data_IF_426984688704
#
_entry.id   IF_426984688704
#
_cell.length_a   1.000
_cell.length_b   1.000
_cell.length_c   1.000
_cell.angle_alpha   90.00
_cell.angle_beta   90.00
_cell.angle_gamma   90.00
#
_symmetry.space_group_name_H-M   'P 1'
#
loop_
_entity.id
_entity.type
_entity.pdbx_description
1 polymer ?
#
# COMPACT_ATOMS: atom_id res chain seq x y z
N UNK A 1 -52.42 28.27 34.78
CA UNK A 1 -51.46 28.49 33.06
C UNK A 1 -50.39 27.49 32.96
N UNK A 2 -50.35 26.33 32.26
CA UNK A 2 -49.37 25.31 31.94
C UNK A 2 -48.20 26.23 31.79
N UNK A 3 -47.29 25.98 32.39
CA UNK A 3 -45.86 26.48 32.15
C UNK A 3 -44.99 25.66 31.31
N UNK A 4 -44.83 25.83 29.97
CA UNK A 4 -44.54 24.47 28.85
C UNK A 4 -42.79 24.86 28.70
N UNK A 5 -42.45 23.86 29.88
CA UNK A 5 -41.04 23.56 29.90
C UNK A 5 -40.37 22.64 28.71
N UNK A 6 -40.61 23.09 27.49
CA UNK A 6 -40.46 22.54 26.30
C UNK A 6 -39.05 22.99 25.87
N UNK A 7 -38.72 24.07 26.30
CA UNK A 7 -37.20 24.45 25.69
C UNK A 7 -36.15 24.47 26.58
N UNK A 8 -36.33 23.48 27.41
CA UNK A 8 -35.04 23.30 29.05
C UNK A 8 -34.17 22.22 28.32
N UNK A 9 -34.67 21.05 26.63
CA UNK A 9 -33.96 20.25 26.75
C UNK A 9 -32.60 20.36 26.07
N UNK A 10 -31.83 20.23 26.97
CA UNK A 10 -30.37 20.19 26.65
C UNK A 10 -30.22 18.94 25.63
N UNK A 11 -29.97 18.90 24.70
CA UNK A 11 -29.02 17.88 23.73
C UNK A 11 -28.13 17.79 24.42
N UNK A 12 -27.62 16.68 25.57
CA UNK A 12 -26.55 16.06 26.13
C UNK A 12 -25.72 15.16 25.16
N UNK A 13 -25.29 15.69 24.04
CA UNK A 13 -24.10 14.92 23.23
C UNK A 13 -23.11 13.91 24.00
N UNK A 14 -22.81 12.90 23.59
CA UNK A 14 -21.85 11.85 24.35
C UNK A 14 -20.57 12.26 23.61
N UNK A 15 -19.72 12.49 24.85
CA UNK A 15 -18.43 13.00 24.99
C UNK A 15 -17.68 12.23 24.19
N UNK A 16 -17.91 10.71 23.62
CA UNK A 16 -16.95 9.95 22.82
C UNK A 16 -17.76 9.94 21.52
N UNK A 17 -16.77 10.95 20.24
CA UNK A 17 -17.01 10.53 19.06
C UNK A 17 -16.59 9.87 18.47
N UNK A 18 -17.66 8.54 17.39
CA UNK A 18 -16.62 7.69 17.24
C UNK A 18 -16.42 8.02 15.55
N UNK A 19 -15.30 8.16 15.43
CA UNK A 19 -14.81 7.90 13.56
C UNK A 19 -15.38 7.28 12.76
N UNK A 20 -15.24 7.44 11.67
CA UNK A 20 -15.73 6.80 10.76
C UNK A 20 -14.27 5.96 10.07
N UNK A 21 -14.53 4.66 10.04
CA UNK A 21 -13.24 3.25 9.66
C UNK A 21 -12.53 4.55 8.76
N UNK A 22 -11.51 4.67 8.70
CA UNK A 22 -10.33 4.80 7.96
C UNK A 22 -9.19 3.82 7.81
N UNK A 23 -8.93 3.72 6.31
CA UNK A 23 -7.28 2.85 6.16
C UNK A 23 -6.21 3.41 7.10
N UNK A 24 -5.11 2.41 7.49
CA UNK A 24 -3.86 3.03 7.69
C UNK A 24 -2.89 2.69 6.17
N UNK A 25 -1.75 3.11 6.88
CA UNK A 25 -0.68 2.93 5.94
C UNK A 25 -0.39 1.82 6.31
N UNK A 26 -0.39 0.52 5.43
CA UNK A 26 -0.09 -0.89 4.95
C UNK A 26 1.21 -1.09 4.33
N UNK A 27 1.47 -0.37 2.90
CA UNK A 27 2.70 -0.31 2.24
C UNK A 27 3.86 -0.41 1.71
N UNK A 28 4.11 0.68 3.15
CA UNK A 28 5.98 1.77 3.56
C UNK A 28 7.01 0.44 3.93
N UNK A 29 6.55 -0.43 5.20
CA UNK A 29 7.00 -1.75 5.01
C UNK A 29 7.74 -2.89 4.33
N UNK A 30 6.54 -2.54 3.21
CA UNK A 30 6.90 -4.10 1.88
C UNK A 30 7.73 -3.32 0.77
N UNK A 31 8.70 -2.34 0.91
CA UNK A 31 9.58 -1.68 -0.13
C UNK A 31 10.54 -1.74 0.26
N UNK A 32 11.51 -1.63 -0.74
CA UNK A 32 13.14 -0.89 -0.08
C UNK A 32 12.76 0.57 0.01
N UNK A 33 13.06 0.85 1.49
CA UNK A 33 13.07 2.56 2.40
C UNK A 33 13.93 3.16 2.16
N UNK A 34 14.16 4.29 1.16
CA UNK A 34 15.36 5.54 1.49
C UNK A 34 14.79 6.62 2.57
N UNK A 35 14.47 7.06 3.58
CA UNK A 35 14.57 8.22 4.24
C UNK A 35 15.53 9.03 4.43
N UNK A 36 15.27 10.53 4.72
CA UNK A 36 16.00 11.62 5.58
C UNK A 36 17.22 11.70 3.48
N UNK A 37 16.07 12.21 2.96
CA UNK A 37 16.92 12.24 1.44
C UNK A 37 16.03 14.08 1.18
N UNK A 38 17.84 14.47 0.74
CA UNK A 38 17.84 15.87 0.12
C UNK A 38 17.87 16.34 -1.23
N UNK A 39 17.20 16.75 -1.61
CA UNK A 39 16.58 16.99 -3.06
C UNK A 39 15.43 16.29 -3.42
N UNK A 40 14.64 16.89 -4.71
CA UNK A 40 13.72 16.38 -5.41
C UNK A 40 13.65 15.39 -5.65
N UNK A 41 14.64 14.70 -6.17
CA UNK A 41 14.97 13.18 -6.89
C UNK A 41 16.14 12.21 -5.98
N UNK A 42 15.51 10.88 -5.79
CA UNK A 42 16.21 9.83 -5.42
C UNK A 42 16.33 8.92 -6.94
N UNK A 43 17.83 8.26 -7.13
CA UNK A 43 18.20 7.49 -8.31
C UNK A 43 18.57 5.98 -6.89
N UNK A 44 17.58 5.16 -7.84
CA UNK A 44 18.10 3.86 -7.16
C UNK A 44 18.62 3.18 -8.01
N UNK A 45 20.02 2.72 -8.07
CA UNK A 45 21.43 2.21 -9.16
C UNK A 45 20.64 0.49 -9.07
N UNK A 46 20.50 0.17 -9.92
CA UNK A 46 20.21 -1.73 -10.63
C UNK A 46 21.63 -2.23 -11.25
N UNK A 47 22.24 -3.44 -11.02
CA UNK A 47 23.28 -3.89 -11.69
C UNK A 47 22.46 -5.15 -12.23
N UNK A 48 23.26 -5.04 -13.82
CA UNK A 48 22.65 -6.17 -14.83
C UNK A 48 23.00 -7.53 -14.44
N UNK A 49 22.56 -8.63 -15.05
CA UNK A 49 23.36 -9.71 -15.02
C UNK A 49 24.23 -10.54 -15.48
N UNK A 50 25.47 -10.90 -15.05
CA UNK A 50 26.44 -11.36 -15.70
C UNK A 50 26.33 -12.86 -16.05
N UNK A 51 27.09 -13.58 -17.25
CA UNK A 51 27.46 -15.11 -17.20
C UNK A 51 28.89 -15.30 -17.19
N UNK A 52 28.92 -16.41 -16.17
CA UNK A 52 30.48 -16.36 -16.23
C UNK A 52 31.18 -17.15 -17.79
N UNK A 53 32.13 -17.43 -17.74
CA UNK A 53 33.00 -17.82 -19.09
C UNK A 53 33.86 -19.04 -18.88
N UNK A 54 34.02 -19.51 -19.47
CA UNK A 54 35.03 -20.80 -19.12
C UNK A 54 36.32 -20.67 -18.93
N UNK A 55 37.50 -20.71 -18.09
CA UNK A 55 38.49 -20.18 -17.84
C UNK A 55 39.23 -21.03 -19.05
N UNK A 56 40.26 -20.33 -19.68
CA UNK A 56 41.44 -21.61 -20.66
C UNK A 56 42.79 -21.06 -20.11
N UNK A 57 43.39 -22.16 -19.68
CA UNK A 57 44.86 -21.93 -18.90
C UNK A 57 45.89 -20.75 -19.80
N UNK A 58 46.61 -20.28 -18.74
CA UNK A 58 47.30 -19.17 -20.26
C UNK A 58 46.65 -18.06 -20.67
N UNK A 59 45.10 -17.68 -20.82
CA UNK A 59 44.76 -16.57 -21.32
C UNK A 59 44.12 -15.73 -20.53
N UNK A 60 44.36 -14.60 -21.26
CA UNK A 60 43.41 -12.96 -20.53
C UNK A 60 42.00 -13.07 -19.76
N UNK A 61 41.87 -13.27 -18.50
CA UNK A 61 40.51 -13.10 -18.11
C UNK A 61 39.60 -11.77 -18.66
N UNK A 62 38.83 -12.61 -19.66
CA UNK A 62 37.46 -11.93 -20.10
C UNK A 62 36.47 -11.49 -19.19
N UNK A 63 36.08 -10.05 -18.91
CA UNK A 63 35.80 -9.20 -17.98
C UNK A 63 34.16 -9.34 -18.69
N UNK A 64 33.09 -9.89 -17.52
CA UNK A 64 31.62 -9.85 -17.81
C UNK A 64 30.68 -8.45 -18.26
N UNK A 65 31.23 -7.04 -18.28
CA UNK A 65 31.27 -5.77 -18.67
C UNK A 65 29.61 -5.85 -18.62
N UNK A 66 28.90 -5.92 -16.89
CA UNK A 66 28.10 -6.04 -16.35
C UNK A 66 27.50 -4.27 -17.01
N UNK A 67 26.29 -4.08 -17.03
CA UNK A 67 25.30 -2.97 -17.21
C UNK A 67 24.62 -2.32 -16.30
N UNK A 68 24.92 -1.28 -16.22
CA UNK A 68 24.54 -0.28 -14.84
C UNK A 68 23.42 0.38 -15.10
N UNK A 69 22.32 0.61 -14.56
CA UNK A 69 21.52 1.31 -14.77
C UNK A 69 20.65 1.96 -13.70
N UNK A 70 20.29 3.11 -13.72
CA UNK A 70 19.48 3.73 -12.67
C UNK A 70 17.81 4.31 -12.77
N UNK A 71 16.89 3.92 -12.11
CA UNK A 71 15.82 4.52 -11.87
C UNK A 71 15.51 5.80 -10.69
N UNK A 72 14.93 6.58 -11.53
CA UNK A 72 14.83 7.59 -10.95
C UNK A 72 13.47 8.25 -9.75
N UNK A 73 13.19 7.75 -8.46
CA UNK A 73 12.15 8.44 -8.16
C UNK A 73 11.52 10.17 -7.71
N UNK A 74 10.83 10.78 -8.06
CA UNK A 74 10.91 12.27 -8.02
C UNK A 74 9.82 12.07 -6.72
N UNK A 75 10.22 12.71 -5.92
CA UNK A 75 9.25 13.63 -4.32
C UNK A 75 8.28 14.45 -5.42
N UNK A 76 7.15 14.05 -4.65
CA UNK A 76 6.19 15.05 -4.22
C UNK A 76 5.65 15.48 -2.80
N UNK A 77 5.37 16.50 -2.68
CA UNK A 77 4.99 16.75 -1.26
C UNK A 77 3.45 17.14 -0.96
N UNK A 78 2.91 16.36 -0.18
CA UNK A 78 1.41 16.00 -0.01
C UNK A 78 1.65 16.90 1.34
N UNK A 79 0.23 17.51 1.57
CA UNK A 79 -0.40 18.39 2.47
C UNK A 79 -2.16 18.20 2.75
N UNK A 80 -2.50 17.57 4.00
CA UNK A 80 -3.92 17.43 4.27
C UNK A 80 -3.79 18.38 5.48
N UNK A 81 -5.57 19.29 5.45
CA UNK A 81 -5.31 20.34 6.49
C UNK A 81 -6.30 20.50 6.69
N UNK A 82 -7.36 20.75 8.52
CA UNK A 82 -8.84 21.61 8.19
C UNK A 82 -8.30 22.18 9.42
N UNK A 83 -9.67 22.87 9.43
CA UNK A 83 -9.48 24.07 10.16
C UNK A 83 -10.70 23.53 11.33
N UNK A 84 -9.97 23.81 12.89
CA UNK A 84 -10.77 24.16 13.85
C UNK A 84 -11.67 25.17 14.46
N UNK A 85 -12.68 25.84 14.98
CA UNK A 85 -13.13 27.18 14.99
C UNK A 85 -13.33 27.55 16.48
N UNK A 86 -12.50 28.32 17.04
CA UNK A 86 -12.78 28.94 18.46
C UNK A 86 -13.90 28.44 18.91
N UNK A 87 -14.86 29.38 18.19
CA UNK A 87 -16.05 29.36 18.73
C UNK A 87 -16.90 27.71 18.20
N UNK A 88 -16.83 27.63 17.16
CA UNK A 88 -17.37 26.08 17.29
C UNK A 88 -16.93 24.76 18.30
N UNK A 89 -15.52 25.01 19.33
CA UNK A 89 -14.98 24.24 19.93
C UNK A 89 -16.07 24.38 21.18
N UNK A 90 -16.62 25.78 21.29
CA UNK A 90 -17.18 26.29 22.68
C UNK A 90 -18.84 25.46 22.95
N UNK A 91 -19.09 25.19 21.23
CA UNK A 91 -20.36 24.56 21.33
C UNK A 91 -20.56 23.15 21.22
N UNK A 92 -19.25 22.51 21.22
CA UNK A 92 -19.18 20.85 21.48
C UNK A 92 -18.64 20.56 22.64
N UNK A 93 -18.96 19.51 22.78
CA UNK A 93 -18.70 18.40 24.23
C UNK A 93 -17.19 17.44 24.04
N UNK A 94 -16.36 17.68 22.84
CA UNK A 94 -15.59 16.78 22.45
C UNK A 94 -14.35 17.79 22.31
N UNK A 95 -12.74 17.26 21.93
CA UNK A 95 -11.83 18.16 21.37
C UNK A 95 -11.48 17.27 20.17
N UNK A 96 -12.36 18.62 19.37
CA UNK A 96 -12.43 19.06 18.06
C UNK A 96 -10.95 18.38 17.32
N UNK A 97 -10.59 18.97 17.80
CA UNK A 97 -8.58 19.26 17.24
C UNK A 97 -7.81 18.22 17.39
N UNK A 98 -8.14 17.36 18.27
CA UNK A 98 -7.84 16.27 18.79
C UNK A 98 -8.69 14.83 17.75
N UNK A 99 -10.16 15.17 17.14
CA UNK A 99 -10.20 14.24 16.38
C UNK A 99 -9.87 14.63 15.24
N UNK A 100 -9.48 15.72 14.54
CA UNK A 100 -8.93 16.13 13.52
C UNK A 100 -7.69 15.84 13.09
N UNK A 101 -6.74 16.00 14.36
CA UNK A 101 -5.52 15.64 14.04
C UNK A 101 -5.37 13.44 13.69
N UNK A 102 -6.39 12.97 14.65
CA UNK A 102 -6.23 11.29 13.42
C UNK A 102 -6.81 11.66 11.95
N UNK A 103 -8.08 12.63 11.95
CA UNK A 103 -8.37 12.19 10.74
C UNK A 103 -7.58 12.55 9.53
N UNK A 104 -7.11 14.00 10.06
CA UNK A 104 -6.10 14.54 8.62
C UNK A 104 -4.65 13.34 8.90
N UNK A 105 -4.00 12.80 9.86
CA UNK A 105 -3.28 11.61 9.93
C UNK A 105 -3.57 10.58 9.11
N UNK A 106 -4.53 10.40 8.82
CA UNK A 106 -5.60 8.89 8.38
C UNK A 106 -5.33 9.09 7.04
N UNK A 107 -5.79 10.35 6.24
CA UNK A 107 -5.45 10.87 4.77
C UNK A 107 -3.79 11.12 4.38
N UNK A 108 -3.34 11.35 5.03
CA UNK A 108 -1.72 11.47 4.69
C UNK A 108 -1.39 9.53 4.59
N UNK A 109 -1.57 8.65 5.30
CA UNK A 109 -1.39 7.38 5.51
C UNK A 109 -2.13 6.77 4.07
N UNK A 110 -3.38 7.09 4.11
CA UNK A 110 -4.20 6.88 2.49
C UNK A 110 -3.31 6.96 1.16
N UNK A 111 -2.89 8.02 1.37
CA UNK A 111 -2.02 8.72 -0.19
C UNK A 111 -0.89 8.23 0.30
N UNK A 112 -0.32 7.80 1.10
CA UNK A 112 0.90 6.89 1.09
C UNK A 112 1.10 5.60 0.50
N UNK A 113 0.02 5.01 0.51
CA UNK A 113 -0.44 3.52 0.03
C UNK A 113 -0.92 3.99 -1.58
N UNK A 114 -1.58 5.49 -1.62
CA UNK A 114 -1.77 5.34 -2.95
C UNK A 114 -0.26 5.86 -4.21
N UNK A 115 0.43 6.39 -3.52
CA UNK A 115 1.73 6.34 -4.01
C UNK A 115 2.45 5.27 -4.82
N UNK A 116 2.66 4.13 -3.26
CA UNK A 116 3.17 3.03 -3.29
C UNK A 116 2.12 2.00 -4.75
N UNK A 117 0.93 2.29 -4.49
CA UNK A 117 0.24 1.35 -5.97
C UNK A 117 0.49 2.03 -7.19
N UNK A 118 0.24 3.52 -7.33
CA UNK A 118 0.88 4.05 -8.81
C UNK A 118 1.94 3.20 -8.97
N UNK A 119 2.79 3.47 -7.94
CA UNK A 119 4.35 3.13 -8.22
C UNK A 119 3.72 1.63 -9.05
N UNK A 120 3.39 0.82 -8.00
CA UNK A 120 3.23 -0.80 -8.99
C UNK A 120 2.74 -0.72 -10.06
N UNK A 121 1.83 0.23 -10.43
CA UNK A 121 0.66 0.47 -11.56
C UNK A 121 1.33 0.44 -12.94
N UNK A 122 2.83 1.72 -12.52
CA UNK A 122 3.52 2.34 -13.56
C UNK A 122 4.45 1.49 -13.96
N UNK A 123 4.45 0.12 -13.27
CA UNK A 123 5.87 -0.54 -13.69
C UNK A 123 5.72 -0.53 -15.22
N UNK A 124 6.65 -0.62 -15.91
CA UNK A 124 6.78 -0.45 -17.47
C UNK A 124 6.40 -2.11 -17.96
N UNK A 125 7.19 -2.87 -17.32
CA UNK A 125 7.58 -4.20 -18.07
C UNK A 125 6.81 -5.32 -17.32
N UNK A 126 5.98 -5.23 -16.12
CA UNK A 126 5.69 -6.35 -15.10
C UNK A 126 4.98 -7.58 -15.41
N UNK A 127 5.45 -8.97 -15.09
CA UNK A 127 5.01 -10.00 -15.82
C UNK A 127 3.11 -9.68 -15.33
N UNK A 128 2.40 -10.36 -16.31
CA UNK A 128 0.69 -10.54 -15.92
C UNK A 128 0.21 -11.56 -16.13
N UNK A 129 -0.56 -11.74 -15.25
CA UNK A 129 -2.02 -12.99 -14.73
C UNK A 129 -3.20 -12.81 -15.27
N UNK A 130 -3.11 -12.63 -16.83
CA UNK A 130 -4.68 -12.80 -17.03
C UNK A 130 -5.60 -12.99 -16.36
N UNK A 131 -7.25 -12.68 -16.51
CA UNK A 131 -8.24 -12.92 -15.90
C UNK A 131 -9.08 -14.37 -16.20
N UNK A 132 -8.53 -14.99 -17.28
CA UNK A 132 -8.48 -16.40 -17.79
C UNK A 132 -8.30 -17.63 -17.41
N UNK A 133 -7.18 -17.21 -16.20
CA UNK A 133 -6.45 -18.21 -15.52
C UNK A 133 -7.21 -18.70 -14.24
N UNK A 134 -7.59 -20.04 -14.51
CA UNK A 134 -8.64 -20.89 -13.77
C UNK A 134 -10.03 -20.57 -14.26
N UNK A 135 -10.11 -19.90 -15.32
CA UNK A 135 -11.46 -20.61 -15.68
C UNK A 135 -11.86 -19.01 -16.76
N UNK A 136 -12.92 -18.46 -17.52
CA UNK A 136 -13.26 -17.87 -18.48
C UNK A 136 -13.85 -16.28 -17.67
N UNK A 137 -12.82 -15.03 -16.88
CA UNK A 137 -13.46 -14.01 -16.59
C UNK A 137 -13.56 -14.57 -14.88
N UNK A 138 -12.25 -14.96 -14.20
CA UNK A 138 -12.23 -15.73 -12.59
C UNK A 138 -11.66 -14.82 -11.59
N UNK A 139 -12.07 -15.01 -10.54
CA UNK A 139 -11.53 -13.57 -9.61
C UNK A 139 -10.54 -14.30 -8.80
N UNK A 140 -10.00 -14.13 -8.02
CA UNK A 140 -8.74 -14.59 -7.31
C UNK A 140 -8.70 -16.00 -7.29
N UNK A 141 -7.53 -16.62 -7.58
CA UNK A 141 -7.92 -18.28 -8.01
C UNK A 141 -6.24 -18.83 -7.09
N UNK A 142 -6.18 -20.00 -6.65
CA UNK A 142 -4.67 -20.52 -6.66
C UNK A 142 -4.27 -20.83 -8.13
N UNK A 143 -5.10 -21.34 -8.78
CA UNK A 143 -4.13 -21.38 -10.06
C UNK A 143 -3.08 -20.03 -10.61
N UNK A 144 -4.10 -18.47 -10.35
CA UNK A 144 -3.63 -17.59 -10.55
C UNK A 144 -2.15 -17.09 -9.36
N UNK A 145 -2.69 -17.53 -8.30
CA UNK A 145 -1.14 -17.33 -7.34
C UNK A 145 0.11 -18.35 -7.50
N UNK A 146 -0.38 -19.27 -8.48
CA UNK A 146 1.01 -20.47 -9.08
C UNK A 146 1.61 -19.80 -9.95
N UNK A 147 0.40 -19.18 -10.65
CA UNK A 147 1.11 -18.62 -11.96
C UNK A 147 1.70 -17.33 -11.56
N UNK A 148 1.42 -16.61 -10.65
CA UNK A 148 2.17 -15.63 -9.96
C UNK A 148 3.45 -16.39 -9.60
N UNK A 149 3.35 -16.46 -8.28
CA UNK A 149 4.51 -17.17 -7.80
C UNK A 149 5.40 -18.29 -8.91
N UNK A 150 5.19 -18.85 -10.32
CA UNK A 150 5.91 -19.10 -11.44
C UNK A 150 6.87 -18.21 -12.09
N UNK A 151 6.25 -17.26 -12.31
CA UNK A 151 7.01 -15.54 -12.81
C UNK A 151 7.96 -15.18 -12.13
N UNK A 152 7.87 -15.05 -10.70
CA UNK A 152 8.92 -14.91 -10.17
C UNK A 152 9.93 -15.90 -9.95
N UNK A 153 9.59 -17.15 -10.07
CA UNK A 153 10.30 -17.88 -9.78
C UNK A 153 11.42 -18.29 -11.03
N UNK A 154 10.64 -18.04 -12.65
CA UNK A 154 11.41 -17.97 -13.94
C UNK A 154 12.50 -16.75 -13.73
N UNK A 155 11.87 -15.83 -13.43
CA UNK A 155 12.82 -14.60 -13.22
C UNK A 155 13.64 -14.61 -12.36
N UNK A 156 13.91 -15.82 -11.43
CA UNK A 156 15.03 -15.85 -10.33
C UNK A 156 14.63 -15.03 -8.78
N UNK A 157 13.75 -14.52 -8.77
CA UNK A 157 13.46 -13.43 -7.79
C UNK A 157 13.21 -15.17 -6.46
N UNK A 158 13.99 -14.04 -5.26
CA UNK A 158 14.07 -14.55 -3.72
C UNK A 158 12.36 -14.90 -3.44
N UNK A 159 12.89 -16.30 -2.97
CA UNK A 159 11.04 -16.21 -2.16
C UNK A 159 11.06 -15.56 -0.93
N UNK A 160 11.91 -15.38 -0.29
CA UNK A 160 11.88 -14.39 1.12
C UNK A 160 11.73 -12.83 0.45
N UNK A 161 10.37 -12.09 0.98
CA UNK A 161 9.96 -11.04 1.00
C UNK A 161 9.40 -10.56 -0.31
N UNK A 162 8.71 -11.86 -0.49
CA UNK A 162 7.63 -11.54 -1.39
C UNK A 162 6.02 -10.83 -1.30
N UNK A 163 5.43 -9.93 -1.07
CA UNK A 163 3.71 -9.67 -1.06
C UNK A 163 2.99 -9.59 -1.91
N UNK A 164 1.88 -9.77 -1.55
CA UNK A 164 0.95 -10.02 -2.33
C UNK A 164 -0.28 -8.94 -2.11
N UNK A 165 -0.83 -8.11 -2.70
CA UNK A 165 -1.82 -7.26 -2.57
C UNK A 165 -3.04 -7.25 -2.79
N UNK A 166 -4.22 -7.54 -2.21
CA UNK A 166 -5.43 -8.12 -2.64
C UNK A 166 -6.39 -7.29 -1.99
N UNK A 167 -7.61 -7.56 -3.01
CA UNK A 167 -9.24 -6.60 -1.88
C UNK A 167 -9.57 -7.61 -1.25
N UNK A 168 -10.50 -7.24 -0.28
CA UNK A 168 -11.30 -8.02 0.30
C UNK A 168 -12.10 -9.37 -0.44
N UNK A 169 -12.23 -9.07 -1.70
CA UNK A 169 -13.30 -9.97 -2.40
C UNK A 169 -12.37 -10.68 -3.02
N UNK A 170 -11.21 -10.79 -3.32
CA UNK A 170 -10.24 -11.66 -3.84
C UNK A 170 -9.67 -12.46 -3.00
N UNK A 171 -10.01 -12.80 -1.56
CA UNK A 171 -9.69 -12.74 -0.39
C UNK A 171 -10.91 -13.54 -0.36
N UNK A 172 -12.05 -13.43 -0.19
CA UNK A 172 -13.08 -14.02 -0.09
C UNK A 172 -13.24 -15.38 -1.32
N UNK A 173 -13.08 -14.77 -2.32
CA UNK A 173 -12.84 -15.85 -3.04
C UNK A 173 -12.01 -16.78 -3.32
N UNK A 174 -10.41 -16.50 -2.58
CA UNK A 174 -9.62 -17.53 -2.89
C UNK A 174 -10.12 -18.22 -1.42
N UNK A 175 -10.83 -18.31 -0.23
CA UNK A 175 -11.15 -18.33 0.89
C UNK A 175 -12.30 -19.53 0.46
N UNK A 176 -12.89 -19.25 -0.92
CA UNK A 176 -14.36 -20.10 -1.22
C UNK A 176 -13.72 -21.79 -2.11
N UNK A 177 -12.41 -21.14 -2.30
CA UNK A 177 -12.25 -22.61 -3.34
C UNK A 177 -12.05 -24.25 -2.12
N UNK A 178 -12.62 -25.01 -2.53
CA UNK A 178 -12.39 -26.31 -2.27
C UNK A 178 -11.03 -27.11 -1.85
N UNK A 179 -10.05 -26.72 -2.70
CA UNK A 179 -8.69 -26.94 -2.21
C UNK A 179 -8.12 -26.25 -1.50
N UNK A 180 -9.08 -25.08 -0.91
CA UNK A 180 -8.09 -24.39 0.22
C UNK A 180 -9.01 -24.98 1.38
N UNK A 181 -10.06 -24.86 1.54
CA UNK A 181 -11.18 -25.52 2.75
C UNK A 181 -11.11 -26.66 3.45
N UNK A 182 -10.36 -27.62 2.53
CA UNK A 182 -9.76 -28.96 2.91
C UNK A 182 -9.11 -29.15 3.60
N UNK A 183 -9.70 -29.94 4.65
CA UNK A 183 -9.13 -30.15 6.10
C UNK A 183 -7.31 -30.58 6.16
N UNK A 184 -6.78 -30.85 4.74
CA UNK A 184 -5.48 -31.38 4.81
C UNK A 184 -4.54 -30.35 4.78
N UNK A 185 -4.78 -29.35 4.63
CA UNK A 185 -3.93 -27.53 4.90
C UNK A 185 -4.39 -27.60 6.22
N UNK A 186 -3.22 -27.43 6.78
CA UNK A 186 -3.30 -26.77 8.20
C UNK A 186 -2.93 -25.61 8.13
N UNK A 187 -2.33 -25.29 7.15
CA UNK A 187 -1.70 -23.43 6.57
C UNK A 187 -3.03 -22.70 6.02
N UNK A 188 -3.82 -23.33 5.82
CA UNK A 188 -5.37 -23.03 5.55
C UNK A 188 -5.88 -22.47 6.04
N UNK A 189 -6.02 -23.08 7.42
CA UNK A 189 -6.70 -23.07 8.66
C UNK A 189 -6.56 -21.58 9.51
N UNK A 190 -5.11 -21.65 9.32
CA UNK A 190 -4.65 -20.69 10.00
C UNK A 190 -4.69 -19.64 9.22
N UNK A 191 -4.54 -19.38 7.81
CA UNK A 191 -5.06 -18.46 7.01
C UNK A 191 -6.52 -17.52 7.20
N UNK A 192 -7.51 -18.64 6.89
CA UNK A 192 -9.06 -18.15 7.59
C UNK A 192 -8.92 -17.92 8.44
N UNK A 193 -8.14 -18.31 9.95
CA UNK A 193 -8.56 -17.35 11.65
C UNK A 193 -7.29 -16.28 11.50
N UNK A 194 -6.79 -15.66 10.47
CA UNK A 194 -5.77 -14.61 10.30
C UNK A 194 -4.37 -14.94 11.15
N UNK A 195 -4.25 -16.13 11.36
CA UNK A 195 -2.99 -16.41 12.30
C UNK A 195 -1.95 -16.57 11.36
N UNK A 196 -1.85 -16.53 9.95
CA UNK A 196 -1.10 -17.35 9.24
C UNK A 196 -0.94 -15.28 8.32
N UNK A 197 -0.28 -14.83 8.00
CA UNK A 197 -0.18 -13.86 6.84
C UNK A 197 0.54 -14.20 5.41
N UNK A 198 1.53 -15.27 5.78
CA UNK A 198 1.63 -15.80 4.56
C UNK A 198 0.84 -17.04 3.75
N UNK A 199 0.97 -16.70 2.70
CA UNK A 199 0.19 -18.45 1.89
C UNK A 199 1.10 -18.21 0.17
N UNK A 200 1.84 -19.33 0.46
CA UNK A 200 1.99 -20.24 -1.18
C UNK A 200 3.94 -18.82 -1.04
N UNK A 201 4.50 -18.31 0.24
CA UNK A 201 5.81 -17.50 0.13
C UNK A 201 5.09 -16.36 -0.60
N UNK A 202 4.08 -15.74 -0.48
CA UNK A 202 3.61 -14.23 -0.51
C UNK A 202 3.02 -14.24 0.92
N UNK A 203 3.79 -13.05 1.59
CA UNK A 203 2.54 -12.22 2.77
C UNK A 203 1.64 -11.29 1.83
N UNK A 204 0.58 -12.00 2.17
CA UNK A 204 -1.24 -11.11 2.20
C UNK A 204 -0.98 -10.19 2.99
N UNK A 205 -1.56 -8.64 1.95
CA UNK A 205 -1.87 -7.71 2.17
C UNK A 205 -3.46 -7.31 1.67
N UNK A 206 -4.83 -7.38 2.34
CA UNK A 206 -6.05 -7.51 1.82
C UNK A 206 -5.73 -5.82 2.43
N UNK A 207 -6.43 -4.74 1.46
CA UNK A 207 -7.36 -3.40 1.46
C UNK A 207 -8.69 -3.59 1.61
N UNK A 208 -9.63 -2.67 1.46
CA UNK A 208 -11.17 -3.07 1.60
C UNK A 208 -10.71 -1.89 0.49
N UNK A 209 -12.27 -1.32 0.04
CA UNK A 209 -12.60 0.04 -0.77
C UNK A 209 -12.57 1.35 -0.41
N UNK A 210 -11.12 1.93 -0.94
CA UNK A 210 -10.55 3.09 -0.37
C UNK A 210 -11.47 4.56 -1.62
N UNK A 211 -11.38 5.57 -0.27
CA UNK A 211 -11.50 6.88 -1.79
C UNK A 211 -10.25 7.19 -2.36
N UNK A 212 -8.51 6.48 -1.75
CA UNK A 212 -7.38 7.26 -1.73
C UNK A 212 -7.09 5.82 -1.30
N UNK A 213 -6.03 5.19 -1.67
CA UNK A 213 -5.13 4.19 -1.78
C UNK A 213 -5.58 2.78 -1.68
N UNK A 214 -6.74 2.75 -2.48
CA UNK A 214 -7.57 1.16 -2.56
C UNK A 214 -6.43 0.11 -4.01
N UNK A 215 -6.85 -0.95 -4.21
CA UNK A 215 -6.36 -1.71 -5.00
C UNK A 215 -7.21 -1.19 -6.40
N UNK A 216 -6.44 -0.87 -7.52
CA UNK A 216 -7.33 0.12 -8.91
C UNK A 216 -8.23 -1.13 -9.16
N UNK A 217 -9.65 -0.73 -9.36
CA UNK A 217 -10.60 -0.97 -10.51
C UNK A 217 -10.84 -0.47 -11.59
N UNK A 218 -10.56 -0.45 -12.85
CA UNK A 218 -10.82 0.68 -14.21
C UNK A 218 -12.04 -0.05 -14.71
N UNK A 219 -11.29 -1.87 -14.90
CA UNK A 219 -13.04 -2.47 -15.07
C UNK A 219 -12.85 -4.33 -14.48
N UNK A 220 -11.46 -4.25 -14.30
CA UNK A 220 -11.18 -5.67 -13.44
C UNK A 220 -10.22 -5.07 -12.21
N UNK A 221 -10.43 -5.66 -11.52
CA UNK A 221 -9.38 -5.25 -10.17
C UNK A 221 -7.96 -5.82 -10.67
N UNK A 222 -7.00 -5.25 -10.30
CA UNK A 222 -6.00 -5.60 -10.51
C UNK A 222 -4.84 -5.43 -9.34
N UNK A 223 -4.58 -7.21 -8.65
CA UNK A 223 -3.97 -7.48 -7.71
C UNK A 223 -2.18 -7.27 -8.39
N UNK A 224 -1.35 -7.05 -6.96
CA UNK A 224 -0.05 -7.05 -6.92
C UNK A 224 0.55 -8.17 -6.56
N UNK A 225 1.39 -8.60 -6.67
CA UNK A 225 2.59 -9.72 -6.35
C UNK A 225 3.58 -8.64 -6.30
N UNK A 226 4.60 -8.10 -5.81
CA UNK A 226 6.11 -8.14 -5.49
C UNK A 226 6.93 -8.67 -4.89
N UNK A 227 8.40 -8.25 -5.16
CA UNK A 227 9.35 -8.69 -4.22
C UNK A 227 9.69 -7.29 -3.54
N UNK A 228 10.28 -7.33 -2.27
CA UNK A 228 10.66 -6.28 -1.67
C UNK A 228 12.00 -4.93 -2.09
N UNK A 229 12.70 -5.80 -2.55
CA UNK A 229 13.82 -5.00 -3.55
C UNK A 229 13.00 -4.44 -4.62
N UNK A 230 12.57 -5.55 -5.63
CA UNK A 230 12.37 -4.80 -6.76
C UNK A 230 11.59 -3.54 -6.67
N UNK A 231 10.93 -2.35 -5.36
CA UNK A 231 10.26 -1.63 -5.38
C UNK A 231 10.98 -0.71 -4.51
N UNK A 232 11.03 0.82 -5.18
CA UNK A 232 11.78 1.64 -4.27
C UNK A 232 10.98 2.81 -3.60
N UNK A 233 11.10 3.08 -2.34
CA UNK A 233 10.00 4.10 -1.90
C UNK A 233 11.33 5.05 -1.16
N UNK A 234 10.95 6.26 -1.46
CA UNK A 234 11.99 7.18 -0.77
C UNK A 234 10.82 8.06 -0.30
N UNK A 235 11.44 8.74 1.21
CA UNK A 235 11.27 9.74 1.81
C UNK A 235 12.28 11.34 2.00
N UNK A 236 11.83 12.37 2.04
CA UNK A 236 12.19 13.44 2.08
C UNK A 236 11.87 14.15 3.57
N UNK A 237 10.65 14.32 3.54
CA UNK A 237 9.85 14.26 5.10
C UNK A 237 9.09 13.60 5.65
N UNK A 238 9.07 12.65 6.65
CA UNK A 238 8.34 12.01 7.19
C UNK A 238 7.19 12.52 7.78
N UNK A 239 6.36 11.80 7.76
CA UNK A 239 4.68 12.10 7.95
C UNK A 239 4.85 13.02 9.76
N UNK A 240 4.45 14.38 9.46
CA UNK A 240 4.79 15.29 10.62
C UNK A 240 3.15 16.29 10.67
N UNK A 241 2.46 15.95 12.46
CA UNK A 241 1.23 16.69 11.87
C UNK A 241 1.32 17.76 13.24
N UNK A 242 1.04 19.01 13.03
CA UNK A 242 1.26 20.12 13.70
C UNK A 242 -0.25 20.91 13.78
N UNK A 243 -0.31 21.41 14.83
CA UNK A 243 -1.63 22.49 15.29
C UNK A 243 -1.49 23.87 15.20
N UNK A 244 -1.81 24.73 14.55
CA UNK A 244 -1.11 25.87 14.58
C UNK A 244 -2.14 26.64 14.42
N UNK A 245 -2.26 27.87 15.70
CA UNK A 245 -3.20 29.01 15.87
C UNK A 245 -3.06 29.92 14.52
N UNK A 246 -4.18 30.65 13.70
CA UNK A 246 -4.27 31.71 12.96
C UNK A 246 -5.04 32.35 13.15
N UNK A 247 -4.61 33.61 13.50
CA UNK A 247 -5.24 34.98 13.84
C UNK A 247 -6.55 35.66 13.14
N UNK A 248 -5.68 35.01 11.76
CA UNK A 248 -6.55 35.96 10.72
C UNK A 248 -8.02 35.21 10.49
N UNK A 249 -7.81 34.18 11.16
CA UNK A 249 -9.18 33.19 10.57
C UNK A 249 -9.84 32.98 12.68
N UNK A 250 -9.33 33.04 13.52
CA UNK A 250 -9.60 32.75 14.71
C UNK A 250 -10.00 31.64 14.82
N UNK A 251 -9.05 30.41 14.39
CA UNK A 251 -9.05 29.40 14.17
C UNK A 251 -7.76 28.66 14.33
N UNK A 252 -7.35 27.13 14.93
CA UNK A 252 -6.27 26.34 14.65
C UNK A 252 -6.47 25.60 13.78
N UNK A 253 -5.54 25.69 12.51
CA UNK A 253 -5.17 25.11 11.56
C UNK A 253 -4.27 23.66 11.93
N UNK A 254 -5.27 22.76 11.90
CA UNK A 254 -4.84 21.21 11.84
C UNK A 254 -3.74 20.76 10.70
N UNK A 255 -2.74 20.48 10.66
CA UNK A 255 -2.30 20.22 9.39
C UNK A 255 -1.29 19.00 9.43
N UNK A 256 -1.11 17.89 8.45
CA UNK A 256 0.17 16.46 8.55
C UNK A 256 0.52 16.81 7.29
N UNK A 257 1.62 16.56 6.77
CA UNK A 257 2.29 16.69 5.70
C UNK A 257 3.35 15.76 5.80
N UNK A 258 3.79 15.34 4.58
CA UNK A 258 5.12 14.39 4.02
C UNK A 258 5.51 14.66 2.76
N UNK A 259 6.57 14.17 2.56
CA UNK A 259 7.36 14.37 1.43
C UNK A 259 8.17 13.55 1.05
N UNK A 260 7.51 12.45 -0.16
CA UNK A 260 7.77 11.18 -0.47
C UNK A 260 7.64 10.77 -2.42
N UNK A 261 8.34 9.73 -2.56
CA UNK A 261 8.30 9.38 -3.97
C UNK A 261 8.64 7.66 -4.27
N UNK A 262 7.80 7.10 -4.51
CA UNK A 262 7.96 5.64 -5.22
C UNK A 262 8.19 5.17 -6.29
N UNK A 263 8.92 4.24 -6.95
CA UNK A 263 9.16 3.53 -7.96
C UNK A 263 9.75 2.18 -8.03
N UNK A 264 9.05 1.63 -9.53
CA UNK A 264 9.36 0.35 -9.54
C UNK A 264 10.86 0.42 -10.02
N UNK A 265 12.12 -0.40 -9.43
CA UNK A 265 13.13 -0.51 -9.70
C UNK A 265 13.72 -1.92 -10.56
N UNK A 266 12.46 -2.76 -10.27
CA UNK A 266 12.89 -4.24 -11.58
C UNK A 266 11.76 -4.53 -11.81
N UNK A 267 10.98 -4.55 -12.80
CA UNK A 267 9.79 -4.96 -13.54
C UNK A 267 9.59 -6.22 -13.00
N UNK A 268 10.82 -7.37 -13.60
CA UNK A 268 10.96 -9.04 -13.55
C UNK A 268 10.03 -9.39 -11.78
N UNK A 269 10.96 -8.58 -10.86
CA UNK A 269 10.40 -8.64 -9.72
C UNK A 269 8.96 -8.12 -9.54
N UNK A 270 8.08 -7.84 -10.33
CA UNK A 270 6.73 -7.66 -10.59
C UNK A 270 5.33 -8.13 -11.11
N UNK A 271 4.69 -8.43 -10.38
CA UNK A 271 3.31 -9.35 -11.24
C UNK A 271 2.60 -8.48 -10.97
N UNK A 272 1.30 -8.53 -11.82
CA UNK A 272 0.05 -7.77 -12.53
C UNK A 272 -0.87 -8.76 -12.41
N UNK A 273 -1.74 -8.88 -11.33
CA UNK A 273 -2.84 -10.52 -11.56
C UNK A 273 -4.02 -9.49 -11.33
N UNK A 274 -4.77 -9.69 -12.88
CA UNK A 274 -6.29 -9.18 -13.29
C UNK A 274 -7.00 -10.22 -12.60
N UNK A 275 -8.08 -9.74 -12.30
CA UNK A 275 -8.96 -10.51 -11.31
C UNK A 275 -10.69 -9.73 -11.20
N UNK A 276 -11.78 -10.85 -11.99
CA UNK A 276 -13.17 -10.57 -12.17
C UNK A 276 -13.72 -10.05 -10.84
N UNK A 277 -14.90 -9.43 -11.15
CA UNK A 277 -15.18 -9.28 -9.02
C UNK A 277 -17.35 -9.96 -9.69
#
# INVERSE_FOLDING_TARGET
MAQSITNAFVTLFDEEVKQAYQGEALLRGTMRTRTGVQGNTVKFPKIGKGVATVRVPQTDVTPLNVTYSQVTATMSDYIAAEYSDIFHQSHVNFDERRELVQVVSKAIARRMDQLCIDALDAAASPSTVATSVGGASSNMNIEKLRAAAKALNDNNVPAEGRHLLMHSSQLDAMLGETEITSSDFATVKALVRGEVTSFMGFNIITMGDRDEGGVPKPSTRTCFAWHQDSMGYAESISQKSEVNYIPEKTSFLVSSMFSAGAVAIDDEGIVKISCTE
#
